data_IF_918165772028
#
_entry.id   IF_918165772028
#
_cell.length_a   1.000
_cell.length_b   1.000
_cell.length_c   1.000
_cell.angle_alpha   90.00
_cell.angle_beta   90.00
_cell.angle_gamma   90.00
#
_symmetry.space_group_name_H-M   'P 1'
#
loop_
_entity.id
_entity.type
_entity.pdbx_description
1 polymer ?
#
# COMPACT_ATOMS: atom_id res chain seq x y z
N UNK A 1 37.57 23.08 1.87
CA UNK A 1 35.99 23.94 2.87
C UNK A 1 35.45 23.01 3.25
N UNK A 2 35.98 23.01 4.62
CA UNK A 2 34.63 21.87 5.28
C UNK A 2 33.33 22.61 5.54
N UNK A 3 31.84 22.28 5.00
CA UNK A 3 31.31 23.16 5.56
C UNK A 3 30.76 22.94 6.73
N UNK A 4 30.23 23.72 7.78
CA UNK A 4 29.93 23.86 9.03
C UNK A 4 28.34 23.38 9.16
N UNK A 5 27.86 22.96 8.17
CA UNK A 5 26.24 22.87 8.21
C UNK A 5 26.42 20.97 8.15
N UNK A 6 27.32 20.30 8.01
CA UNK A 6 27.00 18.96 8.11
C UNK A 6 26.29 18.56 10.37
N UNK A 7 25.20 18.13 10.14
CA UNK A 7 24.74 16.87 10.76
C UNK A 7 25.48 16.24 11.96
N UNK A 8 25.12 15.41 13.27
CA UNK A 8 25.70 15.71 14.72
C UNK A 8 26.40 14.21 14.55
N UNK A 9 26.96 14.37 15.30
CA UNK A 9 27.98 12.86 16.15
C UNK A 9 28.73 12.37 15.03
N UNK A 10 30.24 12.27 14.67
CA UNK A 10 30.87 11.27 14.29
C UNK A 10 31.46 11.46 13.22
N UNK A 11 31.07 12.54 11.96
CA UNK A 11 31.55 12.65 10.45
C UNK A 11 32.90 13.49 10.59
N UNK A 12 34.18 13.22 10.58
CA UNK A 12 35.32 14.70 9.86
C UNK A 12 35.46 14.09 8.48
N UNK A 13 35.77 15.67 8.17
CA UNK A 13 36.30 15.88 6.57
C UNK A 13 37.55 16.18 7.11
N UNK A 14 38.25 14.95 6.34
CA UNK A 14 40.13 15.58 5.99
C UNK A 14 40.41 16.15 4.87
N UNK A 15 40.29 17.36 4.84
CA UNK A 15 40.78 17.45 3.17
C UNK A 15 42.30 17.99 3.40
N UNK A 16 42.73 18.04 1.89
CA UNK A 16 44.33 17.92 1.55
C UNK A 16 45.11 18.93 2.45
N UNK A 17 44.28 20.26 2.74
CA UNK A 17 44.90 21.01 3.29
C UNK A 17 45.21 21.93 4.48
N UNK A 18 44.26 21.14 5.53
CA UNK A 18 44.33 21.48 7.10
C UNK A 18 44.14 20.20 7.96
N UNK A 19 45.49 19.03 8.44
CA UNK A 19 44.63 18.40 9.19
C UNK A 19 44.89 19.21 10.71
N UNK A 20 43.79 19.15 11.48
CA UNK A 20 44.11 19.81 12.63
C UNK A 20 44.14 18.71 13.30
N UNK A 21 45.07 18.52 13.85
CA UNK A 21 46.34 17.75 14.74
C UNK A 21 45.56 17.35 15.88
N UNK A 22 44.11 17.17 16.52
CA UNK A 22 43.66 16.94 17.51
C UNK A 22 42.44 15.85 17.10
N UNK A 23 41.67 16.00 16.09
CA UNK A 23 40.41 15.18 15.68
C UNK A 23 40.62 14.33 14.02
N UNK A 24 41.93 13.67 13.64
CA UNK A 24 41.93 13.48 12.33
C UNK A 24 43.59 12.42 13.09
N UNK A 25 43.28 10.81 13.13
CA UNK A 25 44.25 9.84 13.32
C UNK A 25 45.46 10.18 12.48
N UNK A 26 46.58 9.83 13.20
CA UNK A 26 47.93 10.19 12.30
C UNK A 26 47.93 10.04 10.62
N UNK A 27 47.80 9.54 10.48
CA UNK A 27 47.08 9.01 9.02
C UNK A 27 45.99 10.20 7.70
N UNK A 28 46.66 11.33 8.21
CA UNK A 28 46.42 12.29 6.93
C UNK A 28 47.11 11.77 5.51
N UNK A 29 47.27 10.69 5.48
CA UNK A 29 47.81 10.52 4.01
C UNK A 29 46.58 9.89 3.19
N UNK A 30 46.84 10.38 1.83
CA UNK A 30 46.05 9.93 0.69
C UNK A 30 45.79 7.88 1.17
N UNK A 31 45.16 7.48 1.96
CA UNK A 31 44.93 5.97 2.04
C UNK A 31 43.73 5.92 1.30
N UNK A 32 43.35 4.58 1.35
CA UNK A 32 42.56 3.98 0.54
C UNK A 32 41.39 4.19 1.71
N UNK A 33 39.90 4.52 1.95
CA UNK A 33 39.38 4.18 2.93
C UNK A 33 39.37 2.82 3.66
N UNK A 34 39.67 2.67 4.72
CA UNK A 34 40.05 1.35 5.40
C UNK A 34 38.58 0.41 6.11
N UNK A 35 37.38 -0.10 5.50
CA UNK A 35 36.54 -0.90 6.28
C UNK A 35 36.69 -1.45 7.26
N UNK A 36 36.11 -1.23 8.57
CA UNK A 36 36.50 -1.99 9.61
C UNK A 36 37.63 -1.47 10.35
N UNK A 37 37.67 -0.35 10.46
CA UNK A 37 38.88 0.70 11.25
C UNK A 37 38.06 1.26 13.01
N UNK A 38 36.84 1.59 12.37
CA UNK A 38 35.63 2.06 13.44
C UNK A 38 35.99 3.61 13.01
N UNK A 39 36.10 3.86 12.16
CA UNK A 39 36.26 5.54 11.55
C UNK A 39 35.30 5.62 10.19
N UNK A 40 34.23 6.50 9.97
CA UNK A 40 33.55 6.43 8.92
C UNK A 40 34.08 7.66 8.00
N UNK A 41 35.05 6.60 7.05
CA UNK A 41 35.94 7.77 5.81
C UNK A 41 35.00 7.99 4.61
N UNK A 42 35.76 9.35 3.76
CA UNK A 42 34.95 8.98 2.27
C UNK A 42 34.80 7.65 1.80
N UNK A 43 33.16 7.43 0.97
CA UNK A 43 32.77 6.55 0.48
C UNK A 43 32.10 5.27 1.02
N UNK A 44 32.25 5.46 2.56
CA UNK A 44 31.53 4.52 3.56
C UNK A 44 30.31 4.83 3.98
N UNK A 45 29.28 4.43 4.43
CA UNK A 45 27.92 4.90 4.83
C UNK A 45 28.20 4.55 6.51
N UNK A 46 28.65 3.43 6.92
CA UNK A 46 28.88 2.94 8.45
C UNK A 46 30.28 2.92 8.42
N UNK A 47 31.00 2.71 9.83
CA UNK A 47 31.87 1.83 10.10
C UNK A 47 31.91 1.18 11.73
N UNK A 48 31.46 0.29 11.88
CA UNK A 48 31.28 -0.61 13.23
C UNK A 48 32.26 -1.52 13.72
N UNK A 49 33.14 -1.47 12.68
CA UNK A 49 34.31 -2.01 13.26
C UNK A 49 34.97 -3.74 12.60
N UNK A 50 35.57 -4.50 12.60
CA UNK A 50 36.35 -5.21 11.75
C UNK A 50 35.21 -6.53 11.28
N UNK A 51 33.81 -6.71 11.76
CA UNK A 51 33.38 -7.83 11.88
C UNK A 51 31.96 -6.96 11.24
N UNK A 52 31.71 -6.14 11.32
CA UNK A 52 30.53 -4.98 11.26
C UNK A 52 29.57 -5.18 12.61
N UNK A 53 28.30 -4.88 12.21
CA UNK A 53 27.49 -4.81 13.03
C UNK A 53 25.84 -5.49 12.73
N UNK A 54 25.01 -5.35 13.32
CA UNK A 54 23.23 -5.34 12.76
C UNK A 54 23.27 -4.44 11.83
N UNK A 55 23.79 -2.95 12.07
CA UNK A 55 23.29 -1.63 11.34
C UNK A 55 24.70 -1.90 10.00
N UNK A 56 25.35 -2.29 10.33
CA UNK A 56 26.81 -1.88 8.97
C UNK A 56 27.67 -3.57 8.78
N UNK A 57 27.63 -3.51 7.40
CA UNK A 57 28.15 -4.55 6.71
C UNK A 57 29.56 -4.40 7.06
N UNK A 58 30.36 -6.11 6.71
CA UNK A 58 31.65 -6.04 6.43
C UNK A 58 32.09 -4.58 5.30
N UNK A 59 31.18 -4.33 4.31
CA UNK A 59 31.52 -3.57 3.61
C UNK A 59 31.49 -2.62 3.73
N UNK A 60 31.08 -1.94 5.05
CA UNK A 60 31.32 -0.48 5.71
C UNK A 60 29.79 0.01 4.42
N UNK A 61 28.74 -0.57 4.47
CA UNK A 61 27.37 -0.24 4.19
C UNK A 61 26.30 0.19 4.97
N UNK A 62 25.43 0.60 5.29
CA UNK A 62 24.43 0.68 6.05
C UNK A 62 23.52 -0.64 5.83
N UNK A 63 22.99 -1.89 6.67
CA UNK A 63 22.41 -2.83 6.63
C UNK A 63 20.73 -1.96 7.10
N UNK A 64 20.52 -2.22 5.94
CA UNK A 64 18.91 -0.97 6.52
C UNK A 64 18.23 -1.89 7.20
N UNK A 65 17.83 -1.23 8.43
CA UNK A 65 17.05 -2.11 9.16
C UNK A 65 15.72 -2.09 9.40
N UNK A 66 15.59 -3.94 8.67
CA UNK A 66 13.91 -3.77 8.26
C UNK A 66 12.82 -3.54 9.56
N UNK A 67 11.89 -2.87 9.33
CA UNK A 67 10.62 -2.64 10.26
C UNK A 67 10.67 -4.02 10.35
N UNK A 68 10.08 -4.60 11.67
CA UNK A 68 9.76 -5.93 12.82
C UNK A 68 8.86 -6.55 12.08
N UNK A 69 8.71 -7.69 10.90
CA UNK A 69 7.61 -8.09 10.50
C UNK A 69 6.72 -8.62 11.61
N UNK A 70 5.84 -7.81 10.30
CA UNK A 70 3.93 -7.66 11.32
C UNK A 70 4.01 -9.59 11.78
N UNK A 71 3.27 -9.68 13.39
CA UNK A 71 2.67 -10.98 13.37
C UNK A 71 1.64 -10.97 12.91
N UNK A 72 0.51 -9.72 13.67
CA UNK A 72 -1.11 -9.78 13.17
C UNK A 72 -1.18 -9.25 12.50
N UNK A 73 -2.36 -9.19 11.66
CA UNK A 73 -2.95 -8.47 10.36
C UNK A 73 -4.12 -8.57 10.45
N UNK A 74 -4.23 -6.98 10.55
CA UNK A 74 -5.68 -6.39 10.77
C UNK A 74 -6.13 -5.92 9.12
N UNK A 75 -7.48 -5.74 8.74
CA UNK A 75 -7.66 -5.40 7.54
C UNK A 75 -9.04 -4.14 7.95
N UNK A 76 -8.83 -3.09 7.07
CA UNK A 76 -10.31 -2.40 6.96
C UNK A 76 -10.30 -1.83 5.72
N UNK A 77 -12.03 -1.96 4.89
CA UNK A 77 -11.42 -1.96 3.86
C UNK A 77 -13.18 -2.09 3.18
N UNK A 78 -13.41 -2.48 1.79
CA UNK A 78 -14.60 -2.26 1.24
C UNK A 78 -15.15 -4.03 0.44
N UNK A 79 -15.40 -4.33 -0.29
CA UNK A 79 -15.70 -5.71 -1.09
C UNK A 79 -14.62 -6.43 -1.50
N UNK A 80 -13.63 -5.87 -1.58
CA UNK A 80 -12.45 -6.07 -2.26
C UNK A 80 -11.65 -5.98 -0.98
N UNK A 81 -11.74 -5.61 0.40
CA UNK A 81 -11.15 -6.19 1.44
C UNK A 81 -11.52 -7.28 2.30
N UNK A 82 -12.96 -7.61 1.77
CA UNK A 82 -13.78 -9.00 2.41
C UNK A 82 -13.48 -10.14 1.38
N UNK A 83 -12.65 -9.83 -0.28
CA UNK A 83 -12.40 -10.99 -1.17
C UNK A 83 -13.69 -11.24 -1.63
N UNK A 84 -14.99 -10.31 -1.63
CA UNK A 84 -15.99 -10.93 -2.55
C UNK A 84 -16.03 -11.14 -3.94
N UNK A 85 -16.52 -11.99 -3.69
CA UNK A 85 -16.39 -12.85 -5.35
C UNK A 85 -15.02 -13.41 -6.05
N UNK A 86 -13.99 -13.33 -5.11
CA UNK A 86 -12.85 -13.90 -5.59
C UNK A 86 -12.96 -15.77 -5.69
N UNK A 87 -13.32 -16.50 -5.18
CA UNK A 87 -13.65 -17.73 -5.45
C UNK A 87 -14.69 -18.15 -7.11
N UNK A 88 -14.96 -17.29 -7.04
CA UNK A 88 -16.36 -16.90 -7.88
C UNK A 88 -17.67 -16.82 -7.90
N UNK A 89 -17.93 -16.77 -6.50
CA UNK A 89 -19.08 -17.20 -5.61
C UNK A 89 -19.78 -15.28 -5.65
N UNK A 90 -20.53 -14.76 -6.40
CA UNK A 90 -20.69 -13.39 -6.12
C UNK A 90 -21.87 -13.70 -5.24
N UNK A 91 -21.61 -12.26 -4.34
CA UNK A 91 -21.93 -11.72 -3.12
C UNK A 91 -21.62 -12.19 -2.33
N UNK A 92 -20.37 -13.17 -1.84
CA UNK A 92 -20.12 -13.76 -0.66
C UNK A 92 -18.45 -13.56 -0.31
N UNK A 93 -18.50 -13.26 0.87
CA UNK A 93 -17.11 -12.74 0.91
C UNK A 93 -16.15 -14.02 0.87
N UNK A 94 -14.50 -14.04 1.03
CA UNK A 94 -13.99 -15.31 1.28
C UNK A 94 -13.07 -14.64 1.67
N UNK A 95 -12.28 -14.40 2.75
CA UNK A 95 -11.08 -13.87 3.85
C UNK A 95 -9.93 -14.72 3.38
N UNK A 96 -10.28 -16.09 3.15
CA UNK A 96 -9.17 -17.12 2.71
C UNK A 96 -8.34 -16.08 1.85
N UNK A 97 -8.75 -16.05 0.68
CA UNK A 97 -8.78 -15.30 -0.52
C UNK A 97 -8.21 -13.53 -0.35
N UNK A 98 -7.99 -13.24 0.76
CA UNK A 98 -7.86 -11.67 0.41
C UNK A 98 -6.20 -11.39 0.24
N UNK A 99 -5.86 -10.04 -0.41
CA UNK A 99 -4.76 -9.52 -0.69
C UNK A 99 -3.88 -9.34 0.50
N UNK A 100 -4.41 -8.88 1.33
CA UNK A 100 -4.19 -8.46 2.71
C UNK A 100 -3.72 -9.60 4.04
N UNK A 101 -5.25 -10.06 4.44
CA UNK A 101 -5.23 -10.96 5.41
C UNK A 101 -5.53 -12.27 5.26
N UNK A 102 -5.44 -12.24 3.88
CA UNK A 102 -5.61 -13.82 3.34
C UNK A 102 -4.65 -14.91 4.22
N UNK A 103 -5.02 -16.70 4.05
CA UNK A 103 -4.16 -17.21 5.13
C UNK A 103 -4.96 -18.95 4.40
N UNK A 104 -4.99 -18.93 3.43
CA UNK A 104 -4.80 -20.17 2.57
C UNK A 104 -4.00 -20.39 2.11
N UNK A 105 -3.11 -21.44 2.20
CA UNK A 105 -1.75 -21.64 1.43
C UNK A 105 -1.51 -22.97 0.57
N UNK A 106 -2.86 -22.94 -0.04
CA UNK A 106 -3.43 -23.52 -1.25
C UNK A 106 -3.60 -23.30 -2.24
N UNK A 107 -4.21 -21.68 -1.86
CA UNK A 107 -4.48 -20.95 -3.04
C UNK A 107 -3.73 -20.51 -3.72
N UNK A 108 -3.45 -19.13 -4.59
CA UNK A 108 -1.93 -18.54 -5.38
C UNK A 108 -2.58 -17.40 -5.31
N UNK A 109 -3.40 -16.52 -3.82
CA UNK A 109 -3.50 -15.54 -3.48
C UNK A 109 -1.91 -14.64 -3.03
N UNK A 110 -1.20 -15.55 -1.92
CA UNK A 110 -0.13 -15.42 -1.49
C UNK A 110 -0.21 -14.20 -0.66
N UNK A 111 -1.02 -13.59 0.37
CA UNK A 111 -1.52 -12.17 0.99
C UNK A 111 -0.17 -12.02 1.45
N UNK A 112 -0.41 -10.25 1.91
CA UNK A 112 0.59 -10.39 3.13
C UNK A 112 0.71 -10.53 4.53
N UNK A 113 -0.38 -11.36 4.85
CA UNK A 113 -0.58 -11.87 6.41
C UNK A 113 0.84 -13.14 5.52
N UNK A 114 0.70 -13.84 4.54
CA UNK A 114 1.46 -15.35 3.96
C UNK A 114 2.78 -14.91 4.03
N UNK A 115 2.99 -13.98 3.54
CA UNK A 115 4.37 -13.11 2.83
C UNK A 115 5.25 -12.92 3.89
N UNK A 116 4.09 -12.59 5.14
CA UNK A 116 5.25 -11.84 6.49
C UNK A 116 5.26 -13.28 7.32
N UNK A 117 4.37 -14.63 7.10
CA UNK A 117 4.82 -15.55 7.85
C UNK A 117 6.23 -16.15 7.46
N UNK A 118 6.46 -16.41 5.82
CA UNK A 118 7.10 -16.93 5.17
C UNK A 118 8.89 -15.62 5.70
N UNK A 119 8.46 -14.75 5.68
CA UNK A 119 9.60 -13.59 6.19
C UNK A 119 10.12 -14.16 7.20
N UNK A 120 9.36 -14.70 8.17
CA UNK A 120 9.55 -14.80 9.72
C UNK A 120 10.37 -16.21 9.53
N UNK A 121 10.90 -16.86 9.12
CA UNK A 121 11.00 -18.84 8.31
C UNK A 121 10.01 -19.46 8.59
N UNK A 122 8.74 -19.30 9.90
CA UNK A 122 7.99 -20.07 10.04
C UNK A 122 7.51 -20.97 8.84
N UNK A 123 6.88 -21.87 8.96
CA UNK A 123 6.15 -22.36 8.07
C UNK A 123 5.00 -21.81 8.32
N UNK A 124 3.63 -21.34 7.08
CA UNK A 124 2.33 -21.16 7.96
C UNK A 124 1.96 -22.09 8.18
N UNK A 125 1.34 -22.23 9.18
CA UNK A 125 0.06 -23.09 10.06
C UNK A 125 -0.75 -22.51 9.79
N UNK A 126 -2.25 -23.01 9.46
CA UNK A 126 -3.23 -22.82 9.68
C UNK A 126 -4.04 -22.81 10.57
N UNK A 127 -2.81 -23.12 12.06
CA UNK A 127 -3.57 -23.06 13.66
C UNK A 127 -2.75 -21.92 14.02
N UNK A 128 -2.12 -20.86 13.66
CA UNK A 128 -1.53 -19.42 14.12
C UNK A 128 -2.81 -19.19 14.72
N UNK A 129 -3.18 -18.87 15.91
CA UNK A 129 -4.73 -18.43 16.82
C UNK A 129 -4.23 -17.03 16.66
N UNK A 130 -3.80 -16.67 16.53
CA UNK A 130 -3.34 -14.93 16.38
C UNK A 130 -3.84 -14.70 15.01
N UNK A 131 -4.29 -15.42 14.19
CA UNK A 131 -4.40 -14.73 12.71
C UNK A 131 -5.59 -15.10 12.22
N UNK A 132 -6.62 -14.92 13.50
CA UNK A 132 -8.27 -15.42 13.26
C UNK A 132 -8.92 -14.40 12.09
N UNK A 133 -9.81 -15.08 11.23
CA UNK A 133 -10.95 -14.32 10.41
C UNK A 133 -11.74 -12.64 10.69
N UNK A 134 -11.42 -12.91 12.10
CA UNK A 134 -12.38 -11.93 13.22
C UNK A 134 -11.43 -10.61 12.81
N UNK A 135 -9.89 -10.89 12.62
CA UNK A 135 -9.37 -9.52 12.22
C UNK A 135 -9.72 -8.60 11.02
N UNK A 136 -10.16 -9.19 10.25
CA UNK A 136 -10.84 -8.98 8.67
C UNK A 136 -12.13 -8.10 9.45
N UNK A 137 -11.86 -6.42 9.02
CA UNK A 137 -13.21 -6.19 9.03
C UNK A 137 -13.83 -5.02 8.25
N UNK A 138 -13.00 -5.45 7.00
CA UNK A 138 -14.19 -4.97 5.96
C UNK A 138 -15.07 -5.63 5.70
N UNK A 139 -15.87 -4.45 4.95
CA UNK A 139 -17.54 -4.67 5.04
C UNK A 139 -17.63 -4.15 3.60
N UNK A 140 -18.36 -5.28 2.91
CA UNK A 140 -18.72 -4.96 1.14
C UNK A 140 -19.89 -3.58 1.25
N UNK A 141 -19.77 -3.02 0.26
CA UNK A 141 -20.13 -1.99 0.19
C UNK A 141 -19.78 -0.66 0.69
N UNK A 142 -18.86 -0.33 1.80
CA UNK A 142 -18.42 0.49 2.44
C UNK A 142 -17.75 2.11 2.09
N UNK A 143 -18.14 2.75 2.49
CA UNK A 143 -17.29 4.15 2.09
C UNK A 143 -16.15 4.53 2.85
N UNK A 144 -15.62 5.91 2.42
CA UNK A 144 -14.94 6.37 3.84
C UNK A 144 -15.51 6.65 5.19
N UNK A 145 -16.99 6.84 5.01
CA UNK A 145 -17.67 7.46 6.04
C UNK A 145 -17.67 5.93 7.29
N UNK A 146 -18.03 4.76 6.45
CA UNK A 146 -17.18 3.98 7.32
C UNK A 146 -15.74 3.49 8.00
N UNK A 147 -15.15 3.96 7.48
CA UNK A 147 -14.16 4.25 8.25
C UNK A 147 -13.86 4.01 9.74
N UNK A 148 -14.28 5.17 10.52
CA UNK A 148 -14.16 5.34 11.76
C UNK A 148 -14.81 4.13 12.11
N UNK A 149 -15.89 3.53 12.05
CA UNK A 149 -16.50 2.49 12.68
C UNK A 149 -15.45 1.12 12.25
N UNK A 150 -15.00 0.72 11.15
CA UNK A 150 -13.74 -0.02 11.30
C UNK A 150 -12.97 0.10 11.68
N UNK A 151 -11.89 1.34 12.30
CA UNK A 151 -11.18 1.52 13.07
C UNK A 151 -11.24 0.92 14.14
N UNK A 152 -12.83 1.63 14.84
CA UNK A 152 -12.97 1.07 16.20
C UNK A 152 -13.17 -0.32 16.18
N UNK A 153 -13.29 -1.02 15.26
CA UNK A 153 -13.42 -2.59 15.21
C UNK A 153 -12.12 -3.02 15.43
N UNK A 154 -11.43 -2.60 14.63
CA UNK A 154 -9.75 -3.03 14.71
C UNK A 154 -9.09 -2.33 15.82
N UNK A 155 -9.13 -1.23 16.45
CA UNK A 155 -8.76 -1.38 17.79
C UNK A 155 -9.22 -2.31 19.01
N UNK A 156 -10.47 -2.11 18.98
CA UNK A 156 -11.46 -3.37 19.97
C UNK A 156 -10.41 -4.46 19.34
N UNK A 157 -10.24 -5.35 18.54
CA UNK A 157 -9.61 -6.29 17.95
C UNK A 157 -8.22 -6.75 18.44
N UNK A 158 -7.48 -5.71 18.41
CA UNK A 158 -5.79 -5.52 18.59
C UNK A 158 -5.90 -5.33 20.25
N UNK A 159 -6.48 -5.03 20.72
CA UNK A 159 -6.32 -4.81 22.30
C UNK A 159 -6.76 -6.11 23.11
N UNK A 160 -7.35 -7.36 22.38
CA UNK A 160 -7.43 -8.88 22.69
C UNK A 160 -6.15 -9.53 22.08
N UNK A 161 -5.07 -9.34 21.54
CA UNK A 161 -4.60 -9.98 21.10
C UNK A 161 -3.12 -10.16 22.04
N UNK A 162 -2.52 -11.12 21.43
CA UNK A 162 -1.47 -10.92 22.68
C UNK A 162 0.08 -9.83 22.74
N UNK A 163 0.17 -8.59 23.71
CA UNK A 163 0.60 -7.65 23.70
C UNK A 163 2.49 -8.10 23.22
N UNK A 164 3.18 -7.22 22.46
CA UNK A 164 4.28 -7.19 22.20
C UNK A 164 4.29 -8.23 20.82
N UNK A 165 3.89 -7.70 20.08
CA UNK A 165 4.08 -8.10 19.02
C UNK A 165 4.10 -6.79 17.93
N UNK A 166 4.48 -6.57 16.83
CA UNK A 166 3.90 -5.69 15.76
C UNK A 166 3.00 -5.89 15.43
N UNK A 167 2.09 -5.23 14.74
CA UNK A 167 0.85 -5.27 14.27
C UNK A 167 0.71 -4.39 13.03
N UNK A 168 0.28 -4.91 11.74
CA UNK A 168 -0.07 -4.26 10.71
C UNK A 168 -1.76 -4.29 10.69
N UNK A 169 -2.21 -2.78 9.93
CA UNK A 169 -3.34 -2.69 9.75
C UNK A 169 -3.21 -2.30 8.07
N UNK A 170 -3.85 -3.20 7.80
CA UNK A 170 -3.87 -2.66 6.03
C UNK A 170 -5.52 -2.14 5.86
N UNK A 171 -5.01 -0.94 5.20
CA UNK A 171 -6.51 0.22 4.48
C UNK A 171 -6.63 0.31 2.99
N UNK A 172 -7.79 -0.66 2.56
CA UNK A 172 -8.09 0.21 1.17
C UNK A 172 -9.29 0.69 1.11
N UNK A 173 -9.91 1.60 0.89
CA UNK A 173 -11.18 2.19 1.33
C UNK A 173 -11.58 3.58 0.55
N UNK A 174 -12.60 3.98 -0.07
CA UNK A 174 -13.05 4.77 -0.77
C UNK A 174 -12.90 4.43 -2.16
N UNK A 175 -13.02 3.24 -2.58
CA UNK A 175 -13.76 2.35 -3.79
C UNK A 175 -15.15 2.70 -4.15
N UNK A 176 -15.94 2.51 -3.09
CA UNK A 176 -17.43 2.99 -3.04
C UNK A 176 -17.46 4.60 -3.57
N UNK A 177 -16.74 5.16 -2.37
CA UNK A 177 -16.97 6.63 -2.99
C UNK A 177 -16.39 7.17 -4.67
N UNK A 178 -16.02 6.55 -4.82
CA UNK A 178 -15.47 7.22 -6.48
C UNK A 178 -16.27 6.25 -7.90
N UNK A 179 -16.76 5.16 -6.82
CA UNK A 179 -17.67 4.51 -7.90
C UNK A 179 -18.77 4.87 -8.23
N UNK A 180 -19.32 5.78 -8.66
CA UNK A 180 -21.05 6.17 -8.80
C UNK A 180 -21.42 6.91 -10.12
N UNK A 181 -22.64 7.82 -10.32
CA UNK A 181 -23.11 7.47 -11.53
C UNK A 181 -22.17 8.93 -12.40
N UNK A 182 -21.65 9.38 -11.52
CA UNK A 182 -21.51 10.77 -12.39
C UNK A 182 -20.24 11.09 -11.00
N UNK A 183 -19.66 11.83 -12.23
CA UNK A 183 -18.67 12.93 -11.32
C UNK A 183 -19.02 13.50 -10.11
N UNK A 184 -20.12 14.17 -10.19
CA UNK A 184 -20.74 15.18 -9.36
C UNK A 184 -21.10 14.01 -7.78
N UNK A 185 -21.97 12.90 -8.42
CA UNK A 185 -22.10 12.31 -7.34
C UNK A 185 -21.41 11.32 -6.84
N UNK A 186 -19.97 11.39 -7.11
CA UNK A 186 -18.63 10.64 -6.01
C UNK A 186 -18.97 11.44 -4.32
N UNK A 187 -18.80 10.80 -3.53
CA UNK A 187 -18.35 11.74 -2.19
C UNK A 187 -17.50 13.06 -2.60
N UNK A 188 -17.97 13.89 -2.08
CA UNK A 188 -17.34 15.42 -1.75
C UNK A 188 -16.00 15.25 -1.14
N UNK A 189 -15.23 15.86 -1.98
CA UNK A 189 -13.79 15.98 -1.16
C UNK A 189 -13.66 15.73 0.09
N UNK A 190 -14.05 17.10 0.48
CA UNK A 190 -14.32 17.71 1.27
C UNK A 190 -14.43 16.55 2.63
N UNK A 191 -15.44 16.00 2.49
CA UNK A 191 -16.09 15.27 3.26
C UNK A 191 -15.42 14.12 3.37
N UNK A 192 -14.71 13.74 2.04
CA UNK A 192 -14.30 12.74 2.12
C UNK A 192 -12.68 12.29 2.74
N UNK A 193 -11.91 13.51 3.01
CA UNK A 193 -11.04 14.15 3.10
C UNK A 193 -11.50 13.99 5.18
N UNK A 194 -12.60 14.77 5.86
CA UNK A 194 -12.78 14.58 7.22
C UNK A 194 -13.37 13.18 7.41
N UNK A 195 -13.88 12.35 6.73
CA UNK A 195 -14.52 11.13 7.04
C UNK A 195 -12.78 10.56 7.29
N UNK A 196 -12.30 10.36 6.27
CA UNK A 196 -10.66 9.66 6.39
C UNK A 196 -9.91 9.99 8.06
N UNK A 197 -9.70 11.23 8.16
CA UNK A 197 -9.36 12.02 9.37
C UNK A 197 -9.75 11.68 10.41
N UNK A 198 -11.57 11.06 10.30
CA UNK A 198 -12.16 10.60 11.68
C UNK A 198 -11.86 9.02 11.60
N UNK A 199 -11.47 8.79 10.60
CA UNK A 199 -10.69 6.97 11.06
C UNK A 199 -9.69 6.96 11.47
N UNK A 200 -8.51 7.90 11.03
CA UNK A 200 -6.86 8.00 11.56
C UNK A 200 -6.92 8.41 13.00
N UNK A 201 -8.22 9.35 13.55
CA UNK A 201 -7.74 9.87 14.84
C UNK A 201 -8.38 8.95 15.85
N UNK A 202 -9.04 7.48 15.24
CA UNK A 202 -9.28 6.27 16.02
C UNK A 202 -8.05 5.80 16.11
N UNK A 203 -7.47 5.36 15.04
CA UNK A 203 -5.78 4.85 15.12
C UNK A 203 -4.67 5.34 15.90
N UNK A 204 -4.73 6.78 15.73
CA UNK A 204 -3.74 7.90 16.11
C UNK A 204 -4.26 7.68 18.24
N UNK A 205 -5.19 7.69 18.37
CA UNK A 205 -5.66 7.59 19.22
C UNK A 205 -5.32 6.09 20.35
N UNK A 206 -5.40 4.98 19.34
CA UNK A 206 -5.35 4.17 20.45
C UNK A 206 -4.08 3.80 21.03
N UNK A 207 -4.08 2.92 22.34
CA UNK A 207 -3.00 2.49 23.32
C UNK A 207 -1.83 1.90 22.59
N UNK A 208 -2.42 1.35 21.09
CA UNK A 208 -1.17 0.98 20.82
C UNK A 208 -0.19 1.03 20.22
N UNK A 209 -0.83 2.86 19.77
CA UNK A 209 0.25 4.03 18.47
C UNK A 209 1.54 3.14 18.28
N UNK A 210 2.33 3.54 18.77
CA UNK A 210 3.65 3.35 17.95
C UNK A 210 3.76 2.06 18.00
N UNK A 211 3.33 1.13 17.97
CA UNK A 211 4.25 -0.62 17.63
C UNK A 211 2.91 -0.95 16.45
N UNK A 212 2.13 0.28 15.93
CA UNK A 212 1.10 -0.38 15.05
C UNK A 212 1.53 0.00 13.51
N UNK A 213 2.10 -0.90 12.71
CA UNK A 213 1.79 -0.30 11.29
C UNK A 213 0.78 -0.35 10.25
N UNK A 214 0.96 0.76 9.82
CA UNK A 214 -0.30 1.27 8.78
C UNK A 214 0.03 1.22 7.18
N UNK A 215 -0.62 0.19 6.59
CA UNK A 215 -0.44 0.02 5.14
C UNK A 215 -1.76 0.56 4.65
N UNK A 216 -1.49 1.87 4.07
CA UNK A 216 -2.75 2.49 3.24
C UNK A 216 -2.33 2.78 1.79
N UNK A 217 -3.45 1.94 0.85
CA UNK A 217 -3.57 1.86 -0.28
C UNK A 217 -4.44 2.77 -1.35
N UNK A 218 -3.62 3.50 -1.94
CA UNK A 218 -4.19 4.19 -2.67
C UNK A 218 -5.70 3.42 -3.91
N UNK A 219 -6.67 4.34 -3.76
CA UNK A 219 -7.65 3.44 -4.80
C UNK A 219 -7.33 3.34 -6.11
N UNK A 220 -7.55 1.93 -6.27
CA UNK A 220 -6.99 1.11 -7.71
C UNK A 220 -7.81 2.11 -9.06
N UNK A 221 -7.48 2.77 -10.10
CA UNK A 221 -8.34 3.20 -11.05
C UNK A 221 -9.21 2.05 -11.80
N UNK A 222 -10.35 2.61 -11.71
CA UNK A 222 -11.63 1.94 -12.21
C UNK A 222 -11.78 1.66 -13.46
N UNK A 223 -10.85 2.66 -14.39
CA UNK A 223 -10.83 2.49 -15.65
C UNK A 223 -10.32 1.37 -16.59
N UNK A 224 -9.17 0.49 -15.38
CA UNK A 224 -8.50 -0.75 -15.85
C UNK A 224 -9.48 -1.89 -15.64
N UNK A 225 -10.98 -1.83 -14.81
CA UNK A 225 -11.51 -2.75 -14.71
C UNK A 225 -12.26 -2.71 -15.63
N UNK A 226 -12.92 -1.29 -16.46
CA UNK A 226 -13.34 -1.49 -17.94
C UNK A 226 -12.32 -2.09 -18.69
N UNK A 227 -11.54 -1.86 -19.26
CA UNK A 227 -10.33 -1.75 -20.15
C UNK A 227 -10.05 -3.44 -19.94
N UNK A 228 -10.54 -4.37 -18.76
CA UNK A 228 -10.20 -5.47 -19.07
C UNK A 228 -11.66 -6.47 -19.34
N UNK A 229 -12.36 -6.26 -19.07
CA UNK A 229 -13.72 -6.16 -19.13
C UNK A 229 -14.39 -6.11 -20.51
N UNK A 230 -14.21 -4.95 -20.88
CA UNK A 230 -14.98 -4.05 -21.95
C UNK A 230 -15.17 -4.95 -23.21
N UNK A 231 -14.45 -5.87 -24.01
CA UNK A 231 -14.35 -6.97 -25.11
C UNK A 231 -15.14 -8.10 -24.28
N UNK A 232 -15.85 -8.29 -23.49
CA UNK A 232 -16.12 -9.53 -22.52
C UNK A 232 -17.77 -9.15 -22.93
N UNK A 233 -18.48 -10.22 -23.63
CA UNK A 233 -20.03 -9.88 -23.84
C UNK A 233 -21.15 -9.99 -23.07
N UNK A 234 -20.84 -10.54 -21.94
CA UNK A 234 -21.54 -11.01 -20.89
C UNK A 234 -21.24 -10.38 -19.75
N UNK A 235 -19.97 -9.34 -19.70
CA UNK A 235 -19.76 -7.98 -18.55
C UNK A 235 -20.43 -7.16 -19.13
N UNK A 236 -20.67 -6.80 -20.24
CA UNK A 236 -21.31 -5.25 -20.99
C UNK A 236 -22.65 -5.46 -20.84
N UNK A 237 -24.06 -6.81 -20.98
CA UNK A 237 -24.68 -6.67 -20.97
C UNK A 237 -25.92 -7.46 -19.87
N UNK A 238 -24.79 -7.74 -18.95
CA UNK A 238 -25.60 -8.79 -18.53
C UNK A 238 -24.87 -8.22 -16.71
N UNK A 239 -23.63 -8.34 -16.63
CA UNK A 239 -23.14 -7.65 -15.08
C UNK A 239 -23.52 -6.47 -14.98
N UNK A 240 -22.50 -5.79 -15.95
CA UNK A 240 -22.56 -4.05 -15.41
C UNK A 240 -23.37 -3.33 -15.57
N UNK A 241 -24.74 -3.67 -15.67
CA UNK A 241 -26.31 -3.10 -15.60
C UNK A 241 -26.43 -2.96 -14.32
N UNK A 242 -25.99 -3.78 -13.53
CA UNK A 242 -26.41 -4.21 -11.97
C UNK A 242 -25.51 -4.05 -10.79
N UNK A 243 -24.09 -3.55 -11.27
CA UNK A 243 -23.06 -3.25 -10.45
C UNK A 243 -22.98 -1.69 -10.14
N UNK A 244 -22.72 -1.71 -8.85
CA UNK A 244 -21.79 -0.05 -8.70
C UNK A 244 -21.26 0.64 -9.84
N UNK A 245 -20.87 1.89 -10.15
CA UNK A 245 -20.79 2.52 -11.25
C UNK A 245 -20.86 2.23 -12.53
N UNK A 246 -21.98 1.36 -12.72
CA UNK A 246 -22.61 0.89 -14.02
C UNK A 246 -23.00 1.79 -15.47
N UNK A 247 -22.57 3.03 -15.16
CA UNK A 247 -22.65 4.21 -16.07
C UNK A 247 -21.85 4.59 -16.34
N UNK A 248 -20.40 4.23 -15.40
CA UNK A 248 -19.26 4.43 -15.63
C UNK A 248 -18.31 2.98 -16.90
N UNK A 249 -19.44 1.98 -16.72
CA UNK A 249 -18.67 0.07 -17.48
C UNK A 249 -19.69 0.48 -18.17
N UNK A 250 -21.06 0.48 -17.73
CA UNK A 250 -21.98 -0.38 -18.68
C UNK A 250 -22.87 0.72 -19.98
N UNK A 251 -21.95 1.53 -20.10
CA UNK A 251 -22.12 2.52 -21.41
C UNK A 251 -22.87 2.24 -22.37
N UNK A 252 -23.50 2.63 -23.12
CA UNK A 252 -24.30 1.34 -24.47
C UNK A 252 -23.37 1.48 -26.07
N UNK A 253 -22.73 2.25 -26.25
CA UNK A 253 -21.78 2.17 -27.45
C UNK A 253 -20.34 2.42 -26.16
N UNK A 254 -19.29 2.15 -26.56
CA UNK A 254 -17.92 2.09 -26.59
C UNK A 254 -17.58 2.49 -27.74
N UNK A 255 -16.99 4.01 -27.29
CA UNK A 255 -16.69 5.12 -28.42
C UNK A 255 -14.86 5.66 -27.88
N UNK A 256 -14.59 4.62 -26.76
CA UNK A 256 -12.83 4.54 -27.11
C UNK A 256 -12.44 3.69 -28.13
N UNK A 257 -11.79 4.22 -29.49
CA UNK A 257 -11.12 2.99 -29.65
C UNK A 257 -10.12 2.23 -29.31
N UNK A 258 -9.82 0.89 -29.75
CA UNK A 258 -8.81 0.37 -29.45
C UNK A 258 -7.42 0.94 -28.67
N UNK A 259 -7.48 2.24 -29.82
CA UNK A 259 -6.28 2.71 -30.06
C UNK A 259 -5.92 4.01 -28.93
N UNK A 260 -6.98 4.31 -28.31
CA UNK A 260 -7.21 4.91 -27.24
C UNK A 260 -7.40 4.43 -25.64
N UNK A 261 -7.93 3.63 -25.87
CA UNK A 261 -7.84 2.24 -24.32
C UNK A 261 -6.55 2.50 -23.69
N UNK A 262 -5.26 2.16 -25.05
CA UNK A 262 -4.12 2.03 -25.23
C UNK A 262 -3.53 2.62 -24.65
N UNK A 263 -3.62 3.97 -24.91
CA UNK A 263 -2.83 5.22 -25.14
C UNK A 263 -2.54 6.12 -24.11
N UNK A 264 -3.42 6.65 -22.93
CA UNK A 264 -3.42 7.31 -22.16
C UNK A 264 -4.48 7.95 -21.69
N UNK A 265 -5.01 6.96 -20.63
CA UNK A 265 -5.89 7.02 -19.78
C UNK A 265 -5.58 8.34 -19.10
N UNK A 266 -4.41 8.93 -18.52
CA UNK A 266 -3.97 9.93 -18.04
C UNK A 266 -4.14 11.25 -18.30
N UNK A 267 -4.21 11.20 -20.01
CA UNK A 267 -4.95 12.75 -20.65
C UNK A 267 -6.24 13.30 -20.16
N UNK A 268 -5.98 14.37 -19.44
CA UNK A 268 -7.21 15.03 -18.99
C UNK A 268 -8.40 15.81 -20.43
N UNK A 269 -9.22 14.67 -20.25
CA UNK A 269 -10.34 14.96 -20.91
C UNK A 269 -11.60 16.10 -20.21
N UNK A 270 -11.31 17.83 -20.78
CA UNK A 270 -12.57 17.96 -19.78
C UNK A 270 -14.49 17.54 -20.43
N UNK A 271 -15.07 17.17 -19.51
CA UNK A 271 -16.36 17.37 -19.61
C UNK A 271 -16.71 16.01 -20.24
N UNK A 272 -18.48 15.99 -20.28
CA UNK A 272 -19.46 14.44 -20.46
C UNK A 272 -19.55 14.22 -22.03
N UNK A 273 -19.33 14.83 -22.60
CA UNK A 273 -18.96 14.59 -24.09
C UNK A 273 -18.98 13.25 -24.55
N UNK A 274 -18.61 12.34 -24.32
CA UNK A 274 -18.62 10.85 -24.58
C UNK A 274 -18.32 9.68 -23.47
N UNK A 275 -18.47 8.95 -23.84
CA UNK A 275 -18.74 7.22 -22.61
C UNK A 275 -17.27 7.35 -22.15
N UNK A 276 -16.33 7.36 -23.39
CA UNK A 276 -14.64 7.54 -23.09
C UNK A 276 -13.99 8.32 -22.43
N UNK A 277 -14.70 9.94 -23.00
CA UNK A 277 -13.75 10.92 -22.45
C UNK A 277 -14.45 11.04 -20.57
N UNK A 278 -15.90 10.50 -20.02
CA UNK A 278 -16.10 10.51 -18.86
C UNK A 278 -15.94 9.24 -18.10
N UNK A 279 -15.18 8.33 -18.44
CA UNK A 279 -14.42 7.07 -17.88
C UNK A 279 -12.93 7.69 -17.51
N UNK A 280 -12.16 8.99 -18.71
CA UNK A 280 -11.19 9.34 -17.92
C UNK A 280 -11.10 10.37 -17.43
N UNK A 281 -11.80 10.71 -17.45
CA UNK A 281 -12.14 12.12 -16.35
C UNK A 281 -12.91 11.43 -14.93
N UNK A 282 -13.18 10.22 -14.86
CA UNK A 282 -13.82 9.80 -13.02
C UNK A 282 -12.04 8.92 -12.77
N UNK A 283 -10.81 8.65 -14.17
CA UNK A 283 -9.74 8.06 -13.95
C UNK A 283 -9.15 9.21 -13.35
N UNK A 284 -9.39 10.33 -13.79
CA UNK A 284 -8.36 11.52 -13.46
C UNK A 284 -8.64 12.15 -11.88
N UNK A 285 -10.34 12.12 -11.74
CA UNK A 285 -10.11 12.68 -10.45
C UNK A 285 -9.92 11.88 -9.19
N UNK A 286 -9.71 10.37 -9.50
CA UNK A 286 -9.58 9.38 -8.62
C UNK A 286 -7.42 9.85 -8.38
N UNK A 287 -6.92 9.40 -9.52
CA UNK A 287 -5.42 10.10 -9.37
C UNK A 287 -5.44 11.50 -8.54
N UNK A 288 -6.17 12.41 -9.13
CA UNK A 288 -5.84 14.28 -9.25
C UNK A 288 -6.59 14.62 -7.62
N UNK A 289 -7.36 13.74 -6.86
CA UNK A 289 -8.52 14.52 -5.83
C UNK A 289 -8.54 13.61 -4.64
N UNK A 290 -8.37 12.49 -5.08
CA UNK A 290 -9.12 11.02 -4.10
C UNK A 290 -7.25 10.76 -3.47
N UNK A 291 -7.12 9.95 -4.24
CA UNK A 291 -5.27 9.56 -3.88
C UNK A 291 -4.24 10.33 -3.03
N UNK A 292 -4.49 11.71 -3.97
CA UNK A 292 -4.01 13.19 -3.02
C UNK A 292 -4.43 13.36 -1.82
N UNK A 293 -5.63 13.05 -1.27
CA UNK A 293 -6.14 13.30 -0.08
C UNK A 293 -5.30 12.32 0.94
N UNK A 294 -5.85 10.90 0.39
CA UNK A 294 -5.16 9.68 1.07
C UNK A 294 -3.77 10.31 1.67
N UNK A 295 -2.97 10.40 0.73
CA UNK A 295 -1.11 10.46 0.73
C UNK A 295 -1.13 12.10 2.11
N UNK A 296 -1.46 13.26 0.97
CA UNK A 296 -1.22 14.00 1.91
C UNK A 296 -1.40 14.71 3.47
N UNK A 297 -2.95 14.07 3.76
CA UNK A 297 -3.72 13.93 5.10
C UNK A 297 -2.54 13.15 5.75
N UNK A 298 -2.31 12.11 5.40
CA UNK A 298 -1.29 11.39 6.10
C UNK A 298 0.23 11.76 6.01
N UNK A 299 0.55 12.22 5.57
CA UNK A 299 1.84 12.85 5.55
C UNK A 299 2.13 14.14 6.16
N UNK A 300 1.08 15.03 5.87
CA UNK A 300 1.25 16.42 5.71
C UNK A 300 0.54 16.75 7.80
N UNK A 301 -0.68 15.87 7.70
CA UNK A 301 -1.35 16.12 8.88
C UNK A 301 -0.89 15.13 9.86
N UNK A 302 -0.75 14.34 10.09
CA UNK A 302 -0.21 13.17 10.81
C UNK A 302 1.39 13.06 11.10
N UNK A 303 1.82 12.47 10.17
CA UNK A 303 3.30 12.24 10.31
C UNK A 303 3.89 13.53 10.51
N UNK A 304 3.68 14.77 10.18
CA UNK A 304 4.11 16.26 10.28
C UNK A 304 4.43 16.19 11.71
N UNK A 305 3.45 15.85 12.46
CA UNK A 305 3.49 15.87 14.27
C UNK A 305 3.44 15.20 14.71
N UNK A 306 4.31 13.75 14.32
CA UNK A 306 4.60 12.96 14.82
C UNK A 306 3.11 11.86 15.40
N UNK A 307 2.63 11.55 14.65
CA UNK A 307 1.35 10.98 14.59
C UNK A 307 1.65 9.72 13.39
N UNK A 308 1.28 8.61 13.86
CA UNK A 308 1.29 7.31 12.71
C UNK A 308 2.68 7.69 12.22
N UNK A 309 3.60 7.58 12.88
CA UNK A 309 5.03 7.23 12.32
C UNK A 309 5.22 6.54 11.08
N UNK A 310 4.33 5.13 11.75
CA UNK A 310 4.71 3.94 11.43
C UNK A 310 3.78 3.40 10.28
N UNK A 311 3.11 4.75 9.63
CA UNK A 311 2.05 4.74 8.65
C UNK A 311 2.97 4.18 7.03
N UNK A 312 2.69 3.83 6.16
CA UNK A 312 3.14 3.86 4.49
C UNK A 312 1.80 4.14 4.01
N UNK A 313 1.86 5.06 2.86
CA UNK A 313 1.01 5.54 1.82
C UNK A 313 1.44 4.29 0.59
N UNK A 314 0.92 3.87 0.04
CA UNK A 314 1.53 2.92 -0.94
C UNK A 314 0.17 3.07 -2.40
N UNK A 315 0.68 3.65 -3.64
CA UNK A 315 0.10 4.43 -4.66
C UNK A 315 -0.29 2.77 -5.42
N UNK A 316 -1.22 2.04 -5.58
CA UNK A 316 -1.68 1.33 -6.22
C UNK A 316 -2.60 1.70 -7.46
N UNK A 317 -2.80 2.87 -7.85
CA UNK A 317 -3.63 3.78 -8.40
C UNK A 317 -3.36 2.88 -10.11
N UNK A 318 -1.96 3.06 -10.48
CA UNK A 318 -1.44 2.54 -11.75
C UNK A 318 -1.79 0.92 -11.83
N UNK A 319 -2.03 -0.12 -11.21
CA UNK A 319 -2.21 -1.40 -10.86
C UNK A 319 -3.10 -1.83 -11.92
N UNK A 320 -2.78 -2.34 -13.28
CA UNK A 320 -3.32 -2.52 -14.28
C UNK A 320 -4.25 -3.94 -14.21
N UNK A 321 -5.39 -4.24 -14.19
CA UNK A 321 -6.16 -5.43 -13.84
C UNK A 321 -6.17 -5.77 -15.58
N UNK A 322 -5.63 -7.32 -15.70
CA UNK A 322 -6.21 -8.10 -16.66
C UNK A 322 -7.63 -8.73 -16.34
N UNK A 323 -7.63 -9.01 -18.26
CA UNK A 323 -8.81 -10.06 -17.98
C UNK A 323 -9.52 -11.08 -17.05
N UNK A 324 -8.27 -11.66 -16.44
CA UNK A 324 -8.25 -12.63 -15.54
C UNK A 324 -7.93 -12.48 -14.01
N UNK A 325 -7.79 -11.13 -13.81
CA UNK A 325 -7.68 -10.63 -12.17
C UNK A 325 -8.66 -10.18 -11.48
N UNK A 326 -10.22 -10.34 -12.96
CA UNK A 326 -11.27 -9.83 -12.68
C UNK A 326 -12.37 -10.73 -12.59
N UNK A 327 -13.30 -10.95 -11.85
CA UNK A 327 -13.91 -12.31 -11.68
C UNK A 327 -15.14 -12.10 -12.98
N UNK A 328 -15.46 -13.66 -13.84
CA UNK A 328 -15.83 -13.10 -14.68
C UNK A 328 -17.62 -13.66 -14.35
N UNK A 329 -18.05 -13.55 -13.22
CA UNK A 329 -19.45 -13.62 -12.93
C UNK A 329 -20.21 -12.61 -12.63
N UNK A 330 -19.55 -11.35 -12.03
CA UNK A 330 -19.85 -10.23 -12.00
C UNK A 330 -19.39 -9.69 -12.47
N UNK A 331 -18.23 -9.90 -12.72
CA UNK A 331 -17.11 -9.27 -13.61
C UNK A 331 -16.65 -7.31 -13.08
N UNK A 332 -16.56 -7.33 -11.86
CA UNK A 332 -16.70 -6.11 -11.16
C UNK A 332 -15.41 -6.27 -10.09
N UNK A 333 -16.01 -7.35 -9.55
CA UNK A 333 -14.26 -7.51 -7.79
C UNK A 333 -13.18 -8.56 -8.15
N UNK A 334 -11.94 -8.20 -7.54
CA UNK A 334 -11.19 -9.13 -8.39
C UNK A 334 -11.01 -10.84 -7.82
N UNK A 335 -11.00 -11.36 -9.08
CA UNK A 335 -10.24 -12.38 -8.71
C UNK A 335 -9.69 -13.02 -7.86
N UNK A 336 -8.93 -14.73 -7.48
CA UNK A 336 -8.23 -14.77 -6.76
C UNK A 336 -6.72 -14.27 -8.04
N UNK A 337 -6.62 -14.51 -8.62
CA UNK A 337 -5.19 -13.73 -9.56
C UNK A 337 -5.56 -12.15 -9.16
N UNK A 338 -6.49 -11.25 -9.09
CA UNK A 338 -6.77 -10.28 -8.92
C UNK A 338 -6.17 -9.87 -7.46
N UNK A 339 -6.83 -10.74 -6.69
CA UNK A 339 -6.56 -10.30 -5.09
C UNK A 339 -4.64 -10.67 -5.00
N UNK A 340 -4.04 -11.99 -5.82
CA UNK A 340 -2.86 -11.88 -5.88
C UNK A 340 -2.06 -10.93 -6.29
N UNK A 341 -2.76 -10.13 -7.50
CA UNK A 341 -2.17 -9.12 -8.17
C UNK A 341 -1.51 -8.37 -7.07
N UNK A 342 -3.00 -7.55 -6.39
CA UNK A 342 -2.78 -6.75 -5.51
C UNK A 342 -1.91 -7.07 -4.00
N UNK A 343 -2.07 -8.42 -4.17
CA UNK A 343 -1.03 -8.87 -2.79
C UNK A 343 0.74 -8.77 -3.32
N UNK A 344 0.79 -8.91 -4.11
CA UNK A 344 2.37 -8.12 -4.86
C UNK A 344 2.45 -7.16 -4.88
N UNK A 345 1.66 -6.37 -5.48
CA UNK A 345 2.16 -5.02 -5.93
C UNK A 345 2.16 -4.23 -4.62
N UNK A 346 1.26 -4.77 -3.50
CA UNK A 346 1.02 -4.10 -2.12
C UNK A 346 2.51 -4.27 -1.41
N UNK A 347 2.82 -5.36 -1.51
CA UNK A 347 3.93 -5.81 -0.87
C UNK A 347 4.93 -5.18 -1.70
N UNK A 348 5.57 -5.05 -2.91
CA UNK A 348 6.33 -4.51 -3.77
C UNK A 348 6.37 -2.96 -3.91
N UNK A 349 5.76 -2.47 -3.15
CA UNK A 349 5.44 -1.18 -2.65
C UNK A 349 5.94 -0.74 -1.62
N UNK A 350 5.85 -1.51 -0.65
CA UNK A 350 5.73 -1.18 0.91
C UNK A 350 7.03 -1.37 0.89
N UNK A 351 7.49 -0.67 1.87
CA UNK A 351 9.26 -0.48 2.99
C UNK A 351 9.47 -2.32 3.21
N UNK A 352 8.87 -2.84 3.51
CA UNK A 352 9.09 -4.44 3.85
C UNK A 352 9.92 -5.74 2.54
N UNK A 353 9.63 -4.94 1.21
CA UNK A 353 10.30 -5.05 -0.41
C UNK A 353 11.28 -5.04 -0.21
N UNK A 354 12.09 -4.35 0.48
CA UNK A 354 13.47 -3.91 -0.06
C UNK A 354 14.78 -5.28 -0.26
N UNK A 355 14.20 -6.24 -0.46
CA UNK A 355 15.47 -7.26 -0.49
C UNK A 355 14.51 -8.49 -1.24
N UNK A 356 13.06 -8.38 -1.73
CA UNK A 356 12.59 -9.81 -2.43
C UNK A 356 12.81 -9.82 -3.55
N UNK A 357 13.18 -10.85 -4.13
CA UNK A 357 13.22 -11.37 -5.57
C UNK A 357 12.32 -11.44 -6.08
N UNK A 358 11.09 -11.54 -5.61
CA UNK A 358 9.43 -11.68 -5.82
C UNK A 358 9.28 -10.12 -6.80
N UNK A 359 10.05 -9.31 -6.60
CA UNK A 359 9.59 -7.78 -6.43
C UNK A 359 10.44 -7.42 -7.66
N UNK A 360 11.45 -8.21 -8.37
CA UNK A 360 11.94 -7.68 -9.68
C UNK A 360 11.12 -7.51 -11.20
N UNK A 361 10.76 -6.27 -11.78
CA UNK A 361 10.13 -6.35 -12.58
C UNK A 361 10.30 -7.50 -13.71
#
# INVERSE_FOLDING_TARGET
MCSSDLKPANRYCCGLDTCDTGLCGADCGAGVPECGNGIVEYGEECDDGPLGSATCDILCKEIPVLPDVPLNQFNIGDSIGEGEAADGTIGLPNHQAVWSTGYDPTDAVNSLNERFENGNGAAYTENNSSRDIHINQAVSGAVMADFYNQANAVVNAMVNVEPGHADMVSILLGNNDVCADSLETMTDPVAFANQYRDGLDVLAASPLGEDVNLLIAGIPAIYWLWDAKRNDFWCRTFAWPFVPCQNLLAGAADDCSSSESAQDPDNVYPGDGSNCQRRKAFHAKIRDVYNPILRDVLENEYQANGMLTNAEYIDTYDIRFGSVHVNGGDCFHPSKAGQALMATEAYCRSSWSAESASCSP
#
